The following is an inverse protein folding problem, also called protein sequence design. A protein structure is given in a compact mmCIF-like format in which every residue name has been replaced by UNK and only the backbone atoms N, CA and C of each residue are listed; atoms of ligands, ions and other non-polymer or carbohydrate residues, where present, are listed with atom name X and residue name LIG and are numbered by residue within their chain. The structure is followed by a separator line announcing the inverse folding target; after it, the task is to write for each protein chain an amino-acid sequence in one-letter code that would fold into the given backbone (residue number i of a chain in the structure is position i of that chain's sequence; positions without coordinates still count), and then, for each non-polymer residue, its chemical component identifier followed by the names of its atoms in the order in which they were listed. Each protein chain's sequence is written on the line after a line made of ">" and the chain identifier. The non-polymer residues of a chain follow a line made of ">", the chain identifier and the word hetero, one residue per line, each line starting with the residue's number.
data_IF_063737848036
#
_entry.id   IF_063737848036
#
_cell.length_a   1.000
_cell.length_b   1.000
_cell.length_c   1.000
_cell.angle_alpha   90.00
_cell.angle_beta   90.00
_cell.angle_gamma   90.00
#
_symmetry.space_group_name_H-M   'P 1'
#
loop_
_entity.id
_entity.type
_entity.pdbx_description
1 polymer ?
#
# COMPACT_ATOMS: atom_id res chain seq x y z
N UNK A 1 -16.47 -35.83 21.63
CA UNK A 1 -18.10 -35.82 21.24
C UNK A 1 -18.26 -34.22 21.22
N UNK A 2 -17.65 -33.44 19.86
CA UNK A 2 -17.55 -32.12 19.90
C UNK A 2 -18.01 -31.75 18.37
N UNK A 3 -17.63 -32.52 17.36
CA UNK A 3 -17.65 -32.00 15.65
C UNK A 3 -19.39 -32.58 15.45
N UNK A 4 -20.30 -33.69 16.45
CA UNK A 4 -21.66 -33.53 15.85
C UNK A 4 -22.18 -32.48 15.96
N UNK A 5 -22.71 -31.26 17.00
CA UNK A 5 -23.04 -29.99 17.14
C UNK A 5 -22.72 -29.19 15.70
N UNK A 6 -21.45 -29.24 15.31
CA UNK A 6 -21.06 -28.66 14.23
C UNK A 6 -21.67 -29.16 13.06
N UNK A 7 -21.90 -30.42 12.71
CA UNK A 7 -22.35 -31.28 11.38
C UNK A 7 -23.39 -31.26 11.73
N UNK A 8 -24.21 -31.01 12.50
CA UNK A 8 -25.81 -31.19 12.57
C UNK A 8 -26.01 -29.85 12.60
N UNK A 9 -25.72 -28.75 12.66
CA UNK A 9 -25.97 -26.66 12.08
C UNK A 9 -25.42 -26.68 11.08
N UNK A 10 -24.79 -27.03 10.67
CA UNK A 10 -24.09 -26.81 9.02
C UNK A 10 -25.14 -27.99 8.27
N UNK A 11 -25.59 -28.81 8.67
CA UNK A 11 -26.62 -29.78 7.69
C UNK A 11 -27.91 -28.74 7.77
N UNK A 12 -28.67 -28.98 9.21
CA UNK A 12 -29.81 -28.11 9.39
C UNK A 12 -29.63 -26.53 8.66
N UNK A 13 -28.63 -25.76 8.62
CA UNK A 13 -28.25 -24.75 7.73
C UNK A 13 -28.22 -24.48 6.34
N UNK A 14 -27.71 -25.67 6.09
CA UNK A 14 -28.18 -26.23 4.44
C UNK A 14 -29.37 -26.30 4.23
N UNK A 15 -30.07 -27.44 5.24
CA UNK A 15 -31.50 -27.40 5.07
C UNK A 15 -32.62 -26.66 4.67
N UNK A 16 -31.90 -25.22 5.76
CA UNK A 16 -33.57 -24.36 5.72
C UNK A 16 -32.77 -23.56 4.13
N UNK A 17 -31.50 -23.14 4.22
CA UNK A 17 -31.52 -23.13 2.11
C UNK A 17 -32.68 -23.50 1.01
N UNK A 18 -32.68 -24.56 1.51
CA UNK A 18 -33.23 -25.09 0.32
C UNK A 18 -34.87 -25.22 0.82
N UNK A 19 -35.48 -24.92 1.72
CA UNK A 19 -36.65 -24.61 2.00
C UNK A 19 -37.09 -23.75 2.22
N UNK A 20 -38.94 -23.37 2.04
CA UNK A 20 -39.42 -22.41 2.20
C UNK A 20 -39.69 -21.68 3.72
N UNK A 21 -40.07 -20.16 3.76
CA UNK A 21 -40.13 -19.75 5.30
C UNK A 21 -40.97 -20.64 6.06
N UNK A 22 -41.90 -21.05 5.99
CA UNK A 22 -42.89 -21.60 6.69
C UNK A 22 -42.25 -22.66 7.46
N UNK A 23 -41.33 -23.67 7.00
CA UNK A 23 -41.10 -24.79 7.35
C UNK A 23 -39.14 -24.61 8.58
N UNK A 24 -39.39 -23.74 8.33
CA UNK A 24 -38.15 -23.01 8.54
C UNK A 24 -37.79 -23.00 10.37
N UNK A 25 -39.04 -23.17 10.85
CA UNK A 25 -39.37 -22.92 12.56
C UNK A 25 -38.96 -24.17 13.33
N UNK A 26 -38.61 -24.65 13.00
CA UNK A 26 -38.12 -26.64 13.54
C UNK A 26 -36.90 -26.38 13.42
N UNK A 27 -36.20 -26.27 12.38
CA UNK A 27 -34.80 -26.70 12.18
C UNK A 27 -34.15 -25.12 12.99
N UNK A 28 -34.46 -23.84 13.17
CA UNK A 28 -34.19 -22.92 14.00
C UNK A 28 -34.36 -23.16 15.75
N UNK A 29 -35.57 -23.91 15.61
CA UNK A 29 -35.76 -24.57 17.33
C UNK A 29 -34.71 -25.26 17.69
N UNK A 30 -34.19 -26.47 16.69
CA UNK A 30 -32.98 -26.71 16.64
C UNK A 30 -32.01 -26.50 16.88
N UNK A 31 -31.54 -25.68 15.92
CA UNK A 31 -30.20 -25.07 15.96
C UNK A 31 -30.32 -23.65 17.43
N UNK A 32 -31.21 -23.41 17.62
CA UNK A 32 -30.70 -22.46 19.13
C UNK A 32 -30.27 -23.30 20.28
N UNK A 33 -30.85 -24.73 20.10
CA UNK A 33 -31.17 -26.14 21.38
C UNK A 33 -29.32 -26.59 21.30
N UNK A 34 -28.61 -26.60 20.14
CA UNK A 34 -27.53 -26.83 19.75
C UNK A 34 -26.50 -26.01 19.95
N UNK A 35 -26.84 -24.69 20.25
CA UNK A 35 -26.07 -23.73 20.60
C UNK A 35 -25.69 -23.68 22.19
N UNK A 36 -26.68 -24.06 23.12
CA UNK A 36 -27.30 -23.90 24.48
C UNK A 36 -26.93 -25.36 25.25
N UNK A 37 -26.04 -26.21 23.83
CA UNK A 37 -25.27 -27.36 24.69
C UNK A 37 -24.27 -26.82 25.75
N UNK A 38 -24.49 -26.50 26.93
CA UNK A 38 -23.54 -26.76 28.21
C UNK A 38 -22.93 -28.30 28.54
N UNK A 39 -21.18 -28.05 28.19
CA UNK A 39 -20.05 -28.84 28.46
C UNK A 39 -20.31 -29.66 29.93
N UNK A 40 -20.80 -30.59 30.27
CA UNK A 40 -20.53 -31.07 31.28
C UNK A 40 -19.09 -31.17 32.36
N UNK A 41 -18.90 -31.36 33.22
CA UNK A 41 -17.95 -30.96 33.93
C UNK A 41 -16.87 -31.74 33.76
N UNK A 42 -15.63 -32.37 33.30
CA UNK A 42 -15.15 -33.25 33.32
C UNK A 42 -13.77 -33.28 32.94
N UNK A 43 -13.64 -32.27 31.93
CA UNK A 43 -11.99 -32.53 31.74
C UNK A 43 -11.24 -31.19 30.81
N UNK A 44 -9.98 -30.87 31.23
CA UNK A 44 -9.58 -29.57 31.47
C UNK A 44 -9.38 -29.44 29.70
N UNK A 45 -9.07 -30.39 29.06
CA UNK A 45 -8.93 -29.85 27.87
C UNK A 45 -10.07 -30.07 26.60
N UNK A 46 -11.41 -30.21 27.33
CA UNK A 46 -12.83 -30.07 26.79
C UNK A 46 -13.36 -28.75 26.72
N UNK A 47 -12.70 -27.84 27.36
CA UNK A 47 -13.24 -26.51 27.50
C UNK A 47 -12.59 -25.86 26.97
N UNK A 48 -11.22 -25.48 26.25
CA UNK A 48 -10.69 -24.85 25.17
C UNK A 48 -11.09 -25.43 23.57
N UNK A 49 -11.27 -26.95 23.52
CA UNK A 49 -11.89 -27.45 22.05
C UNK A 49 -13.74 -27.10 22.42
N UNK A 50 -14.33 -27.16 23.49
CA UNK A 50 -16.15 -26.25 23.36
C UNK A 50 -15.88 -25.51 23.11
N UNK A 51 -15.29 -24.14 23.74
CA UNK A 51 -14.90 -22.72 23.33
C UNK A 51 -14.60 -22.82 21.83
N UNK A 52 -13.83 -23.46 20.96
CA UNK A 52 -13.74 -23.49 19.88
C UNK A 52 -15.25 -23.29 19.34
N UNK A 53 -15.85 -24.94 19.16
CA UNK A 53 -16.51 -25.32 18.81
C UNK A 53 -17.98 -24.15 19.08
N UNK A 54 -18.09 -23.71 20.05
CA UNK A 54 -18.97 -22.21 20.24
C UNK A 54 -18.92 -21.64 19.39
N UNK A 55 -17.65 -20.90 19.16
CA UNK A 55 -17.38 -19.70 18.37
C UNK A 55 -17.39 -19.95 16.91
N UNK A 56 -16.97 -21.36 16.35
CA UNK A 56 -17.72 -22.20 15.36
C UNK A 56 -18.75 -22.18 14.72
N UNK A 57 -19.91 -22.74 15.86
CA UNK A 57 -20.71 -22.85 16.15
C UNK A 57 -21.48 -21.10 16.14
N UNK A 58 -21.54 -20.57 16.40
CA UNK A 58 -22.08 -19.27 16.30
C UNK A 58 -21.56 -18.58 14.77
N UNK A 59 -20.68 -18.95 14.33
CA UNK A 59 -20.33 -18.29 13.08
C UNK A 59 -21.17 -18.68 11.99
N UNK A 60 -21.15 -20.36 12.11
CA UNK A 60 -22.01 -21.07 11.24
C UNK A 60 -23.27 -20.37 11.01
N UNK A 61 -24.44 -20.13 12.45
CA UNK A 61 -25.55 -20.12 12.87
C UNK A 61 -25.79 -18.55 12.29
N UNK A 62 -24.72 -17.63 12.60
CA UNK A 62 -24.68 -16.18 12.63
C UNK A 62 -24.91 -15.70 10.85
N UNK A 63 -24.31 -16.78 9.88
CA UNK A 63 -24.39 -16.31 8.40
C UNK A 63 -25.51 -16.88 7.85
N UNK A 64 -26.53 -17.53 8.64
CA UNK A 64 -27.62 -18.44 7.94
C UNK A 64 -29.08 -17.66 8.71
N UNK A 65 -28.77 -17.80 9.90
CA UNK A 65 -30.47 -16.58 10.16
C UNK A 65 -30.75 -15.48 9.72
N UNK A 66 -32.05 -15.12 9.73
CA UNK A 66 -32.81 -14.27 8.61
C UNK A 66 -32.02 -12.98 10.49
N UNK A 67 -31.60 -11.59 9.03
CA UNK A 67 -30.89 -10.37 9.67
C UNK A 67 -31.50 -9.95 11.29
N UNK A 68 -32.52 -10.77 11.35
CA UNK A 68 -33.45 -10.33 12.78
C UNK A 68 -33.18 -10.95 13.92
N UNK A 69 -32.26 -12.02 13.76
CA UNK A 69 -31.87 -13.48 14.53
C UNK A 69 -30.46 -13.67 14.60
N UNK A 70 -29.66 -12.53 13.60
CA UNK A 70 -28.57 -12.88 13.87
C UNK A 70 -27.70 -12.14 15.05
N UNK A 71 -26.89 -12.76 15.69
CA UNK A 71 -26.44 -12.21 16.93
C UNK A 71 -25.34 -10.47 16.53
N UNK A 72 -25.77 -10.04 17.15
CA UNK A 72 -25.32 -8.20 16.65
C UNK A 72 -24.05 -8.17 17.19
N UNK A 73 -23.42 -9.10 18.16
CA UNK A 73 -21.98 -8.89 18.67
C UNK A 73 -21.17 -8.63 17.79
N UNK A 74 -21.41 -8.98 16.43
CA UNK A 74 -19.73 -9.13 15.60
C UNK A 74 -20.31 -8.35 14.48
N UNK A 75 -21.48 -7.42 14.31
CA UNK A 75 -21.18 -6.75 13.13
C UNK A 75 -21.18 -5.31 13.46
N UNK A 76 -19.82 -5.08 12.93
CA UNK A 76 -19.66 -3.50 13.39
C UNK A 76 -19.93 -2.41 12.76
N UNK A 77 -20.68 -2.61 11.49
CA UNK A 77 -21.02 -1.64 10.77
C UNK A 77 -22.47 -2.01 10.69
N UNK A 78 -23.67 -0.90 10.95
CA UNK A 78 -24.66 -1.11 11.60
C UNK A 78 -25.60 -0.77 10.20
N UNK A 79 -26.51 -2.03 10.01
CA UNK A 79 -27.62 -2.19 8.32
C UNK A 79 -28.17 -1.14 7.84
N UNK A 80 -28.62 0.47 8.62
CA UNK A 80 -28.92 1.23 8.46
C UNK A 80 -28.47 2.56 8.19
N UNK A 81 -26.88 2.43 8.42
CA UNK A 81 -25.67 3.15 8.14
C UNK A 81 -24.93 3.40 6.76
N UNK A 82 -24.87 4.55 5.83
CA UNK A 82 -23.71 4.54 4.75
C UNK A 82 -22.59 3.84 5.16
N UNK A 83 -21.84 3.12 4.53
CA UNK A 83 -20.40 2.63 5.01
C UNK A 83 -19.44 4.22 4.95
N UNK A 84 -19.75 5.51 4.38
CA UNK A 84 -19.06 6.63 4.35
C UNK A 84 -19.47 6.88 5.88
N UNK A 85 -20.46 7.56 6.19
CA UNK A 85 -20.74 7.66 7.85
C UNK A 85 -20.30 7.04 9.16
N UNK A 86 -20.43 5.71 8.69
CA UNK A 86 -19.87 4.64 9.92
C UNK A 86 -18.19 5.54 9.75
N UNK A 87 -17.40 5.10 8.43
CA UNK A 87 -16.29 5.80 8.57
C UNK A 87 -15.74 6.83 8.96
N UNK A 88 -16.34 8.05 8.40
CA UNK A 88 -16.18 9.50 8.79
C UNK A 88 -16.42 9.65 10.53
N UNK A 89 -17.28 8.82 11.33
CA UNK A 89 -17.86 9.09 12.72
C UNK A 89 -16.45 8.15 13.32
N UNK A 90 -16.32 6.70 12.91
CA UNK A 90 -15.16 6.51 13.53
C UNK A 90 -13.75 7.22 13.15
N UNK A 91 -13.62 7.28 12.24
CA UNK A 91 -12.34 8.24 12.04
C UNK A 91 -12.38 9.61 12.94
N UNK A 92 -13.04 10.63 12.81
CA UNK A 92 -13.18 11.74 13.98
C UNK A 92 -13.08 11.28 15.15
N UNK A 93 -13.74 9.98 15.77
CA UNK A 93 -13.26 9.98 16.78
C UNK A 93 -11.79 9.29 17.31
N UNK A 94 -11.88 8.85 16.27
CA UNK A 94 -10.25 7.89 16.61
C UNK A 94 -9.19 9.76 16.73
N UNK A 95 -9.48 10.27 15.55
CA UNK A 95 -8.75 11.49 15.65
C UNK A 95 -8.77 12.15 17.04
N UNK A 96 -9.63 12.37 17.56
CA UNK A 96 -10.11 12.92 18.93
C UNK A 96 -9.72 12.02 20.07
N UNK A 97 -9.40 11.07 20.20
CA UNK A 97 -9.04 10.10 21.55
C UNK A 97 -7.30 10.01 20.57
N UNK A 98 -6.77 9.81 19.75
CA UNK A 98 -5.30 9.73 19.58
C UNK A 98 -4.75 7.95 19.86
N UNK A 99 -5.57 7.18 19.84
CA UNK A 99 -5.36 6.10 20.19
C UNK A 99 -6.98 5.02 19.47
N UNK A 100 -6.13 3.89 18.94
CA UNK A 100 -7.18 2.96 18.36
C UNK A 100 -7.73 2.10 19.10
N UNK A 101 -9.30 2.22 19.20
CA UNK A 101 -10.09 0.91 20.01
C UNK A 101 -10.16 -0.63 19.03
N UNK A 102 -9.91 -1.83 19.73
CA UNK A 102 -10.36 -3.28 18.97
C UNK A 102 -11.56 -2.78 18.40
N UNK A 103 -12.55 -2.18 18.71
CA UNK A 103 -14.12 -1.95 18.30
C UNK A 103 -14.23 -1.22 16.84
N UNK A 104 -12.97 -0.55 17.17
CA UNK A 104 -12.92 0.62 15.82
C UNK A 104 -11.95 -0.47 14.70
N UNK A 105 -11.25 -1.30 15.33
CA UNK A 105 -10.12 -2.01 14.54
C UNK A 105 -11.06 -2.87 13.52
N UNK A 106 -11.87 -3.71 14.09
CA UNK A 106 -13.37 -4.16 13.60
C UNK A 106 -14.16 -3.91 12.60
N UNK A 107 -14.25 -2.66 12.94
CA UNK A 107 -15.22 -1.62 12.24
C UNK A 107 -14.66 -1.24 10.95
N UNK A 108 -13.18 -0.85 10.69
CA UNK A 108 -12.09 -0.40 9.65
C UNK A 108 -11.65 -1.84 8.73
N UNK A 109 -11.90 -2.85 9.69
CA UNK A 109 -11.41 -3.87 8.86
C UNK A 109 -12.80 -4.25 8.36
N UNK A 110 -13.67 -4.28 8.84
CA UNK A 110 -15.34 -4.57 7.72
C UNK A 110 -15.11 -3.98 6.84
N UNK A 111 -15.31 -2.22 7.00
CA UNK A 111 -14.95 -1.37 6.00
C UNK A 111 -14.41 -1.77 4.79
N UNK A 112 -12.75 -1.58 5.28
CA UNK A 112 -12.06 -2.01 4.27
C UNK A 112 -12.65 -3.12 3.68
N UNK A 113 -12.84 -4.69 3.97
CA UNK A 113 -13.29 -5.76 3.20
C UNK A 113 -14.90 -5.36 2.59
N UNK A 114 -15.45 -4.61 2.84
CA UNK A 114 -16.47 -4.14 1.94
C UNK A 114 -16.48 -3.16 0.68
N UNK A 115 -15.86 -2.48 1.07
CA UNK A 115 -15.63 -1.22 0.04
C UNK A 115 -14.38 -1.15 -0.68
N UNK A 116 -13.31 -1.50 -0.19
CA UNK A 116 -11.92 -2.33 -1.24
C UNK A 116 -11.18 -0.99 -0.53
N UNK A 117 -10.11 -1.04 -0.93
CA UNK A 117 -8.56 -0.44 -0.64
C UNK A 117 -8.46 1.37 -1.24
N UNK A 118 -9.53 1.10 -2.37
CA UNK A 118 -9.44 2.81 -3.05
C UNK A 118 -10.28 3.73 -2.71
N UNK A 119 -11.42 3.00 -2.35
CA UNK A 119 -12.21 3.84 -1.03
C UNK A 119 -11.62 4.26 -0.08
N UNK A 120 -11.27 2.61 0.27
CA UNK A 120 -10.96 3.33 2.21
C UNK A 120 -9.60 4.51 1.89
N UNK A 121 -8.40 4.11 1.55
CA UNK A 121 -7.40 5.05 1.15
C UNK A 121 -7.72 6.68 0.86
N UNK A 122 -8.93 6.78 0.13
CA UNK A 122 -9.07 8.03 -0.36
C UNK A 122 -9.56 8.88 0.93
N UNK A 123 -11.24 7.92 1.49
CA UNK A 123 -11.37 8.54 2.25
C UNK A 123 -10.76 8.78 3.61
N UNK A 124 -10.26 8.12 3.90
CA UNK A 124 -9.46 8.07 5.14
C UNK A 124 -8.29 9.32 4.83
N UNK A 125 -7.67 9.59 4.20
CA UNK A 125 -6.77 10.41 4.13
C UNK A 125 -7.64 11.86 3.58
N UNK A 126 -8.50 11.85 3.07
CA UNK A 126 -9.77 13.09 2.63
C UNK A 126 -10.08 13.54 4.27
N UNK A 127 -10.07 12.51 5.00
CA UNK A 127 -10.48 12.90 6.75
C UNK A 127 -9.34 13.45 7.26
N UNK A 128 -8.02 12.53 7.04
CA UNK A 128 -7.19 13.25 7.81
C UNK A 128 -6.73 15.12 7.45
N UNK A 129 -6.67 15.05 6.21
CA UNK A 129 -6.53 16.51 5.83
C UNK A 129 -7.63 17.67 5.95
N UNK A 130 -8.98 17.20 6.32
CA UNK A 130 -9.37 18.02 7.21
C UNK A 130 -8.61 18.74 8.12
N UNK A 131 -8.22 18.57 8.81
CA UNK A 131 -7.24 19.23 9.96
C UNK A 131 -6.48 20.51 9.46
N UNK A 132 -6.63 21.57 10.57
CA UNK A 132 -5.93 22.84 10.22
C UNK A 132 -4.80 23.19 10.52
N UNK A 133 -4.28 21.99 12.13
CA UNK A 133 -3.40 23.06 12.68
C UNK A 133 -2.47 21.76 12.56
N UNK A 134 -1.18 22.18 12.33
CA UNK A 134 0.05 20.85 12.05
C UNK A 134 0.04 19.87 13.13
N UNK A 135 -0.18 20.01 14.30
CA UNK A 135 -0.56 19.32 15.36
C UNK A 135 -1.44 17.83 15.88
N UNK A 136 -2.78 18.68 15.23
CA UNK A 136 -3.62 17.63 15.12
C UNK A 136 -3.54 16.69 13.80
N UNK A 137 -2.93 17.11 12.59
CA UNK A 137 -2.41 16.37 11.13
C UNK A 137 -1.58 15.33 11.52
N UNK A 138 -0.57 16.05 12.67
CA UNK A 138 0.40 15.20 12.97
C UNK A 138 -0.65 13.56 13.51
N UNK A 139 -1.15 14.22 14.95
CA UNK A 139 -1.82 13.07 15.29
C UNK A 139 -2.56 12.29 14.66
N UNK A 140 -3.71 12.67 13.28
CA UNK A 140 -4.11 12.12 12.71
C UNK A 140 -3.44 11.14 11.77
N UNK A 141 -1.67 11.69 11.23
CA UNK A 141 -0.93 11.09 10.56
C UNK A 141 -0.92 10.08 11.28
N UNK A 142 -0.25 9.84 12.71
CA UNK A 142 0.18 8.47 13.16
C UNK A 142 -1.08 7.68 13.46
N UNK A 143 -2.35 8.26 13.58
CA UNK A 143 -3.19 7.06 13.57
C UNK A 143 -3.24 6.15 11.82
N UNK A 144 -3.67 7.38 11.02
CA UNK A 144 -3.86 6.48 9.77
C UNK A 144 -2.58 5.98 9.10
N UNK A 145 -1.58 6.21 9.80
CA UNK A 145 -0.22 4.98 9.47
C UNK A 145 -0.55 3.82 10.24
N UNK A 146 -1.03 4.02 11.27
CA UNK A 146 -1.36 2.35 12.08
C UNK A 146 -2.38 1.79 11.50
N UNK A 147 -3.67 2.47 10.81
CA UNK A 147 -4.60 2.34 10.32
C UNK A 147 -4.21 1.39 8.53
N UNK A 148 -3.04 1.88 8.54
CA UNK A 148 -2.82 1.38 7.26
C UNK A 148 -1.93 0.01 7.12
N UNK A 149 -1.44 -0.34 8.51
CA UNK A 149 -0.85 -1.62 8.81
C UNK A 149 -2.07 -2.61 8.90
N UNK A 150 -2.96 -2.70 9.09
CA UNK A 150 -4.16 -3.33 8.58
C UNK A 150 -3.64 -4.08 7.68
N UNK A 151 -3.64 -3.79 6.10
CA UNK A 151 -3.11 -4.12 4.71
C UNK A 151 -2.32 -3.27 4.38
N UNK A 152 -0.78 -3.47 4.75
CA UNK A 152 -0.06 -2.29 3.98
C UNK A 152 0.11 -2.29 2.80
N UNK A 153 0.62 -3.29 2.27
CA UNK A 153 0.68 -3.36 0.94
C UNK A 153 -0.32 -2.92 -0.28
N UNK A 154 -1.14 -3.70 -0.07
CA UNK A 154 -2.81 -2.58 -0.91
C UNK A 154 -2.83 -1.69 -0.68
N UNK A 155 -3.17 -1.00 0.55
CA UNK A 155 -3.46 0.40 0.94
C UNK A 155 -2.32 1.10 0.37
N UNK A 156 -0.92 0.87 0.98
CA UNK A 156 0.12 1.32 0.27
C UNK A 156 0.17 1.23 -1.79
N UNK A 157 0.55 0.68 -2.43
CA UNK A 157 -0.40 0.96 -3.66
C UNK A 157 -1.39 1.39 -4.16
N UNK A 158 -2.70 1.12 -3.44
CA UNK A 158 -3.62 2.40 -3.96
C UNK A 158 -3.66 3.37 -3.29
N UNK A 159 -2.83 4.17 -2.56
CA UNK A 159 -2.57 5.38 -1.88
C UNK A 159 -1.82 6.03 -3.24
N UNK A 160 -0.40 5.04 -3.80
CA UNK A 160 0.64 5.74 -4.62
C UNK A 160 0.05 5.48 -6.36
N UNK A 161 -1.00 4.53 -6.50
CA UNK A 161 -1.68 4.34 -7.73
C UNK A 161 -3.05 5.51 -7.80
N UNK A 162 -3.56 5.42 -6.88
CA UNK A 162 -5.14 6.29 -6.77
C UNK A 162 -5.51 7.28 -6.37
N UNK A 163 -4.80 7.16 -4.78
CA UNK A 163 -4.98 8.89 -4.34
C UNK A 163 -4.49 9.44 -4.51
N UNK A 164 -2.83 9.66 -4.29
CA UNK A 164 -1.99 10.51 -4.66
C UNK A 164 -2.26 11.25 -6.10
N UNK A 165 -2.39 10.18 -7.31
CA UNK A 165 -2.87 10.99 -8.43
C UNK A 165 -4.21 11.49 -8.39
N UNK A 166 -4.86 11.49 -8.20
CA UNK A 166 -5.86 12.08 -7.58
C UNK A 166 -5.96 13.93 -6.95
N UNK A 167 -5.44 13.10 -6.02
CA UNK A 167 -4.88 14.82 -5.53
C UNK A 167 -4.37 15.84 -6.63
N UNK A 168 -2.79 15.18 -6.92
CA UNK A 168 -2.45 16.21 -8.08
C UNK A 168 -2.86 16.24 -8.75
N UNK A 169 -3.72 15.68 -9.56
CA UNK A 169 -4.38 15.95 -10.50
C UNK A 169 -5.80 16.86 -10.70
N UNK A 170 -6.46 16.90 -9.99
CA UNK A 170 -7.68 17.43 -9.75
C UNK A 170 -7.18 18.64 -9.15
N UNK A 171 -7.99 19.63 -9.94
CA UNK A 171 -8.19 21.34 -9.24
C UNK A 171 -8.67 21.27 -8.34
N UNK A 172 -9.57 20.47 -7.73
CA UNK A 172 -11.02 20.72 -6.59
C UNK A 172 -9.88 20.25 -5.06
N UNK A 173 -8.73 19.69 -5.81
CA UNK A 173 -8.14 19.27 -4.46
C UNK A 173 -6.60 19.99 -4.06
N UNK A 174 -6.64 20.64 -5.13
CA UNK A 174 -5.22 21.42 -5.08
C UNK A 174 -5.48 22.54 -3.53
N UNK A 175 -6.67 22.51 -3.15
CA UNK A 175 -6.30 23.84 -2.15
C UNK A 175 -6.05 22.82 -0.74
N UNK A 176 -6.12 21.23 -0.82
CA UNK A 176 -5.27 20.19 0.13
C UNK A 176 -4.44 19.90 0.23
N UNK A 177 -3.93 20.05 -0.74
CA UNK A 177 -2.09 20.08 -0.90
C UNK A 177 -1.77 21.16 -0.26
N UNK A 178 -2.33 22.92 0.31
CA UNK A 178 -1.78 23.81 0.77
C UNK A 178 -0.79 23.28 1.87
N UNK A 179 -0.02 23.79 2.55
CA UNK A 179 0.94 23.86 3.46
C UNK A 179 0.20 24.35 5.05
N UNK A 180 0.02 23.13 5.40
CA UNK A 180 0.52 22.27 6.45
C UNK A 180 -0.12 20.67 5.53
N UNK A 181 -0.99 20.57 4.86
CA UNK A 181 -1.35 19.67 4.62
C UNK A 181 -0.33 18.51 3.40
N UNK A 182 0.10 19.48 2.39
CA UNK A 182 0.62 18.70 1.56
C UNK A 182 2.12 17.57 2.14
N UNK A 183 2.64 18.97 3.25
CA UNK A 183 3.55 18.55 3.98
C UNK A 183 3.05 16.61 4.66
N UNK A 184 2.10 16.65 5.32
CA UNK A 184 1.44 15.47 6.20
C UNK A 184 1.51 14.99 5.12
N UNK A 185 0.49 14.98 4.15
CA UNK A 185 0.31 13.68 2.86
C UNK A 185 1.98 13.34 2.47
N UNK A 186 2.66 13.98 1.91
CA UNK A 186 3.73 13.64 1.95
C UNK A 186 4.75 12.53 2.52
N UNK A 187 4.17 13.00 3.99
CA UNK A 187 4.88 12.27 4.79
C UNK A 187 4.38 10.91 5.62
N UNK A 188 3.32 11.16 5.39
CA UNK A 188 2.33 9.55 5.33
C UNK A 188 2.96 8.99 3.84
N UNK A 189 2.99 9.35 2.74
CA UNK A 189 3.70 8.83 1.66
C UNK A 189 4.78 7.83 1.74
N UNK A 190 5.67 8.84 2.11
CA UNK A 190 7.28 8.20 2.15
C UNK A 190 7.26 7.23 3.46
N UNK A 191 6.08 7.69 4.46
CA UNK A 191 6.57 6.38 5.64
C UNK A 191 5.35 5.08 4.86
N UNK A 192 4.82 5.24 4.39
CA UNK A 192 4.21 3.61 4.07
C UNK A 192 4.42 3.01 3.05
N UNK A 193 5.52 4.11 1.80
CA UNK A 193 6.35 2.86 0.50
C UNK A 193 7.02 2.48 1.61
N UNK A 194 8.21 3.33 2.58
CA UNK A 194 9.04 2.19 3.32
C UNK A 194 9.13 1.30 4.10
N UNK A 195 7.73 1.61 4.69
CA UNK A 195 7.07 0.36 5.87
C UNK A 195 7.12 -0.77 4.70
N UNK A 196 5.93 -0.72 3.65
CA UNK A 196 6.21 -1.69 2.15
C UNK A 196 7.59 -2.23 2.11
N UNK A 197 8.37 -1.59 1.94
CA UNK A 197 9.33 -2.03 1.52
C UNK A 197 10.28 -2.83 2.36
N UNK A 198 10.25 -2.35 3.35
CA UNK A 198 11.03 -2.86 4.76
C UNK A 198 10.04 -4.91 5.20
N UNK A 199 8.73 -4.45 5.43
CA UNK A 199 8.30 -5.64 5.41
C UNK A 199 8.58 -7.12 4.92
N UNK A 200 8.77 -6.44 3.09
CA UNK A 200 8.62 -7.07 1.87
C UNK A 200 10.53 -7.73 2.13
N UNK A 201 11.42 -7.39 2.28
CA UNK A 201 12.55 -6.93 2.73
C UNK A 201 12.97 -7.75 3.93
N UNK A 202 12.06 -8.37 4.61
CA UNK A 202 12.20 -9.12 6.19
C UNK A 202 11.42 -10.54 5.72
N UNK A 203 10.38 -10.49 4.48
CA UNK A 203 9.74 -11.55 4.16
C UNK A 203 10.81 -12.63 2.86
N UNK A 204 11.52 -11.58 2.35
CA UNK A 204 12.62 -12.82 1.68
C UNK A 204 13.63 -12.73 2.32
N UNK A 205 13.81 -12.56 3.48
CA UNK A 205 14.82 -12.96 4.25
C UNK A 205 14.84 -14.59 4.87
N UNK A 206 13.20 -14.06 5.37
CA UNK A 206 12.85 -15.21 6.29
C UNK A 206 12.64 -16.76 5.35
N UNK A 207 11.94 -16.32 4.04
CA UNK A 207 11.87 -17.33 3.18
C UNK A 207 12.98 -17.71 2.74
N UNK A 208 14.46 -16.87 2.17
CA UNK A 208 15.51 -17.46 2.08
C UNK A 208 15.62 -18.53 2.88
N UNK A 209 15.73 -18.41 4.18
CA UNK A 209 16.45 -18.99 5.83
C UNK A 209 15.58 -20.44 5.65
N UNK A 210 14.31 -20.32 5.37
CA UNK A 210 13.92 -21.17 4.93
C UNK A 210 13.68 -22.66 3.96
N UNK A 211 14.18 -21.79 2.63
CA UNK A 211 14.88 -23.08 1.47
C UNK A 211 16.01 -23.29 1.57
N UNK A 212 17.03 -22.78 2.72
CA UNK A 212 18.43 -23.08 3.52
C UNK A 212 18.54 -24.29 4.14
N UNK A 213 17.14 -24.89 4.81
CA UNK A 213 16.77 -25.90 5.88
C UNK A 213 16.18 -27.16 4.92
N UNK A 214 15.46 -27.24 3.92
CA UNK A 214 14.70 -27.96 3.63
C UNK A 214 15.81 -29.21 2.61
N UNK A 215 16.13 -30.54 3.11
CA UNK A 215 16.43 -31.52 2.35
C UNK A 215 15.84 -31.72 1.00
N UNK A 216 17.47 -31.67 0.17
CA UNK A 216 16.97 -31.65 -1.84
C UNK A 216 16.06 -33.21 -1.21
N UNK A 217 14.98 -33.56 -1.94
CA UNK A 217 14.83 -34.70 -2.57
C UNK A 217 15.74 -35.13 -3.84
N UNK A 218 16.41 -36.03 -3.70
CA UNK A 218 17.11 -36.64 -4.40
C UNK A 218 17.29 -36.84 -5.53
N UNK A 219 16.10 -36.68 -5.98
CA UNK A 219 15.49 -36.89 -7.53
C UNK A 219 15.74 -35.12 -8.30
N UNK A 220 16.04 -34.30 -7.74
CA UNK A 220 16.26 -32.59 -8.26
C UNK A 220 17.82 -32.55 -8.62
N UNK A 221 18.70 -33.48 -8.63
CA UNK A 221 20.23 -33.58 -8.70
C UNK A 221 20.59 -33.79 -9.97
N UNK A 222 20.08 -34.74 -10.49
CA UNK A 222 20.15 -35.48 -12.01
C UNK A 222 19.82 -34.18 -13.43
N UNK A 223 19.32 -33.57 -12.73
CA UNK A 223 19.17 -32.69 -13.93
C UNK A 223 19.35 -31.32 -14.05
N UNK A 224 20.74 -31.17 -13.41
CA UNK A 224 21.24 -30.14 -12.76
C UNK A 224 23.10 -30.16 -13.40
N UNK A 225 23.39 -31.47 -13.25
CA UNK A 225 24.64 -31.62 -14.44
C UNK A 225 24.81 -31.84 -15.78
N UNK A 226 23.69 -31.69 -16.39
CA UNK A 226 23.59 -31.70 -17.75
C UNK A 226 23.54 -30.13 -18.39
N UNK A 227 23.98 -28.90 -17.94
CA UNK A 227 23.56 -27.42 -18.62
C UNK A 227 24.74 -26.78 -18.26
N UNK A 228 25.93 -27.80 -18.37
CA UNK A 228 27.22 -26.54 -19.34
C UNK A 228 27.64 -26.71 -20.35
N UNK A 229 27.44 -25.61 -21.42
CA UNK A 229 29.10 -25.29 -22.31
C UNK A 229 29.54 -24.46 -22.28
N UNK A 230 30.38 -23.89 -22.45
CA UNK A 230 31.12 -22.52 -23.06
C UNK A 230 30.47 -22.22 -23.37
N UNK A 231 30.77 -21.05 -23.88
CA UNK A 231 31.07 -19.24 -25.02
C UNK A 231 31.03 -20.34 -26.22
N UNK A 232 29.90 -19.33 -27.18
CA UNK A 232 29.81 -18.50 -28.55
C UNK A 232 28.45 -18.06 -28.89
N UNK A 233 28.98 -17.49 -30.08
CA UNK A 233 27.41 -16.52 -30.32
C UNK A 233 27.01 -17.57 -31.96
N UNK A 234 25.92 -17.37 -32.00
CA UNK A 234 25.06 -17.26 -33.03
C UNK A 234 23.34 -17.05 -33.25
N UNK A 235 23.21 -16.71 -33.76
CA UNK A 235 21.90 -15.59 -34.22
C UNK A 235 20.70 -16.99 -34.31
N UNK A 236 19.11 -16.22 -34.20
CA UNK A 236 17.86 -16.82 -34.61
C UNK A 236 17.67 -17.72 -33.98
N UNK A 237 16.37 -17.78 -33.21
CA UNK A 237 15.12 -17.60 -34.47
C UNK A 237 13.69 -16.83 -33.31
N UNK A 238 12.82 -16.57 -33.57
CA UNK A 238 11.71 -16.50 -33.25
C UNK A 238 10.27 -17.34 -33.15
N UNK A 239 10.14 -17.96 -32.48
CA UNK A 239 8.75 -18.57 -32.18
C UNK A 239 8.08 -18.05 -31.14
N UNK A 240 7.24 -17.91 -32.29
CA UNK A 240 5.33 -17.57 -31.34
C UNK A 240 4.78 -18.98 -30.74
N UNK A 241 4.35 -18.20 -29.50
CA UNK A 241 2.80 -19.48 -29.24
C UNK A 241 1.96 -18.23 -28.77
N UNK A 242 0.31 -18.98 -28.83
CA UNK A 242 -0.10 -17.81 -28.75
C UNK A 242 -1.47 -17.69 -27.59
N UNK A 243 -1.65 -17.40 -27.01
CA UNK A 243 -2.38 -17.21 -25.37
C UNK A 243 -3.25 -15.84 -25.81
N UNK A 244 -4.62 -16.63 -25.93
CA UNK A 244 -6.10 -16.05 -26.19
C UNK A 244 -6.55 -15.03 -25.28
N UNK A 245 -6.49 -13.98 -26.13
CA UNK A 245 -6.81 -12.79 -25.39
C UNK A 245 -8.33 -12.81 -24.83
N UNK A 246 -8.78 -12.44 -23.49
CA UNK A 246 -9.44 -12.41 -22.81
C UNK A 246 -10.02 -11.02 -22.37
N UNK A 247 -10.12 -9.79 -23.10
CA UNK A 247 -10.55 -8.51 -23.29
C UNK A 247 -10.62 -7.94 -21.93
N UNK A 248 -9.68 -7.09 -20.99
CA UNK A 248 -10.02 -6.63 -19.89
C UNK A 248 -8.93 -4.89 -20.43
N UNK A 249 -9.96 -4.49 -21.37
CA UNK A 249 -9.71 -3.23 -22.14
C UNK A 249 -9.48 -2.17 -20.47
N UNK A 250 -8.46 -1.46 -20.41
CA UNK A 250 -8.65 -0.49 -19.26
C UNK A 250 -6.95 -0.46 -18.60
N UNK A 251 -6.21 0.63 -19.01
CA UNK A 251 -5.04 1.41 -18.63
C UNK A 251 -3.77 0.55 -19.52
N UNK A 252 -3.74 0.07 -20.95
CA UNK A 252 -2.39 0.09 -21.32
C UNK A 252 -1.71 1.13 -21.38
N UNK A 253 -1.34 1.88 -20.66
CA UNK A 253 0.46 3.02 -20.95
C UNK A 253 1.62 2.19 -20.97
N UNK A 254 1.76 1.83 -22.33
CA UNK A 254 3.18 1.58 -22.80
C UNK A 254 3.95 1.19 -21.87
N UNK A 255 3.93 -0.31 -21.93
CA UNK A 255 5.38 -1.02 -21.53
C UNK A 255 6.81 -0.81 -22.23
N UNK A 256 6.56 0.22 -23.28
CA UNK A 256 8.17 0.15 -24.16
C UNK A 256 8.55 1.54 -23.28
N UNK A 257 7.61 2.45 -23.07
CA UNK A 257 8.18 3.99 -22.24
C UNK A 257 8.84 3.49 -21.15
N UNK A 258 8.14 2.73 -20.29
CA UNK A 258 8.93 1.96 -18.97
C UNK A 258 10.10 1.45 -19.26
N UNK A 259 10.42 0.77 -20.89
CA UNK A 259 11.65 0.30 -20.86
C UNK A 259 12.79 1.06 -21.39
N UNK A 260 12.58 2.04 -22.07
CA UNK A 260 13.42 3.75 -23.05
C UNK A 260 13.57 4.12 -21.18
N UNK A 261 12.45 4.43 -20.39
CA UNK A 261 13.31 4.94 -19.60
C UNK A 261 14.39 3.98 -18.39
N UNK A 262 14.36 3.20 -18.23
CA UNK A 262 15.16 2.06 -18.00
C UNK A 262 16.51 1.81 -18.93
N UNK A 263 16.42 1.86 -19.82
CA UNK A 263 17.64 1.41 -20.51
C UNK A 263 18.18 2.35 -21.31
N UNK A 264 17.94 3.56 -20.62
CA UNK A 264 18.98 4.59 -20.88
C UNK A 264 20.59 4.98 -20.33
N UNK A 265 20.81 3.44 -20.19
CA UNK A 265 22.66 3.57 -19.72
C UNK A 265 23.89 2.88 -20.37
N UNK A 266 24.27 3.98 -20.84
CA UNK A 266 26.08 3.37 -21.07
C UNK A 266 26.58 2.25 -20.12
N UNK A 267 26.85 1.25 -21.06
CA UNK A 267 27.98 0.14 -20.22
C UNK A 267 28.61 -0.16 -18.92
N UNK A 268 28.48 -0.61 -18.84
CA UNK A 268 29.25 -1.56 -17.71
C UNK A 268 28.99 -1.47 -15.80
N UNK A 269 27.46 -0.77 -15.60
CA UNK A 269 27.54 -0.46 -13.76
C UNK A 269 26.51 -1.58 -13.38
N UNK A 270 26.50 -2.34 -12.58
CA UNK A 270 26.02 -3.55 -12.31
C UNK A 270 24.72 -2.27 -12.02
N UNK A 271 23.51 -2.95 -12.36
CA UNK A 271 22.25 -2.34 -12.33
C UNK A 271 22.03 -2.71 -10.78
N UNK A 272 21.06 -2.15 -10.16
CA UNK A 272 20.29 -2.65 -8.92
C UNK A 272 19.49 -3.40 -9.94
N UNK A 273 19.41 -4.66 -8.73
CA UNK A 273 18.84 -5.76 -8.93
C UNK A 273 17.15 -5.72 -8.78
N UNK A 274 16.63 -4.63 -10.22
CA UNK A 274 15.04 -4.00 -9.51
C UNK A 274 14.39 -5.54 -10.24
N UNK A 275 13.70 -5.57 -9.07
CA UNK A 275 12.65 -6.93 -9.85
C UNK A 275 11.10 -6.32 -10.56
N UNK A 276 11.11 -6.53 -11.74
CA UNK A 276 10.43 -5.44 -12.51
C UNK A 276 8.54 -5.88 -12.36
N UNK A 277 8.82 -6.92 -11.81
CA UNK A 277 7.69 -7.83 -11.70
C UNK A 277 7.01 -7.28 -10.01
N UNK A 278 7.41 -5.87 -9.61
CA UNK A 278 7.11 -5.31 -8.44
C UNK A 278 6.47 -4.21 -8.62
N UNK A 279 5.21 -5.13 -8.37
CA UNK A 279 3.91 -3.58 -8.53
C UNK A 279 3.89 -2.57 -7.59
N UNK A 280 4.94 -2.18 -6.16
CA UNK A 280 4.87 -1.22 -5.35
C UNK A 280 6.43 -0.29 -6.57
N UNK A 281 7.01 -1.08 -7.11
CA UNK A 281 7.98 -0.30 -7.96
C UNK A 281 7.27 0.00 -9.31
N UNK A 282 6.50 -0.41 -9.37
CA UNK A 282 5.92 0.30 -10.88
C UNK A 282 4.85 0.92 -10.75
N UNK A 283 4.11 1.08 -9.54
CA UNK A 283 3.64 2.16 -8.67
C UNK A 283 4.46 3.71 -8.39
N UNK A 284 5.61 3.08 -7.81
CA UNK A 284 6.37 4.26 -7.73
C UNK A 284 7.12 5.06 -9.31
N UNK A 285 7.45 3.99 -10.22
CA UNK A 285 7.71 4.81 -11.66
C UNK A 285 6.81 5.94 -11.97
N UNK A 286 5.02 5.21 -11.85
CA UNK A 286 4.03 5.70 -12.44
C UNK A 286 4.26 7.23 -11.93
N UNK A 287 4.55 7.16 -10.75
CA UNK A 287 4.21 8.17 -9.49
C UNK A 287 4.77 9.53 -9.89
N UNK A 288 6.87 8.89 -9.75
CA UNK A 288 7.42 10.10 -10.60
C UNK A 288 7.19 10.39 -12.00
N UNK A 289 6.67 9.56 -12.81
CA UNK A 289 6.58 10.19 -13.66
C UNK A 289 5.27 11.01 -14.24
N UNK A 290 4.44 11.12 -13.16
CA UNK A 290 3.62 12.49 -13.15
C UNK A 290 4.04 13.81 -12.55
N UNK A 291 4.57 13.23 -11.35
CA UNK A 291 5.72 14.30 -10.48
C UNK A 291 6.13 15.28 -11.97
N UNK A 292 6.61 14.59 -12.48
CA UNK A 292 7.89 15.42 -13.07
C UNK A 292 6.92 15.39 -14.50
N UNK A 293 5.51 15.30 -15.25
CA UNK A 293 4.85 16.02 -15.66
C UNK A 293 4.64 17.35 -15.40
N UNK A 294 4.59 17.09 -13.73
CA UNK A 294 4.18 18.73 -13.34
C UNK A 294 4.95 19.45 -12.96
N UNK A 295 5.84 19.03 -12.57
CA UNK A 295 7.28 19.70 -12.56
C UNK A 295 7.43 20.40 -13.76
N UNK A 296 7.23 19.71 -15.08
CA UNK A 296 7.73 20.58 -16.46
C UNK A 296 6.95 22.21 -16.59
N UNK A 297 5.69 22.20 -15.65
CA UNK A 297 4.51 23.45 -15.85
C UNK A 297 5.21 24.37 -15.24
N UNK A 298 5.64 25.81 -15.70
CA UNK A 298 6.29 26.51 -15.06
C UNK A 298 5.91 27.74 -14.16
N UNK A 299 4.35 27.00 -13.20
CA UNK A 299 3.79 27.35 -12.38
C UNK A 299 4.34 26.77 -11.15
N UNK A 300 4.64 27.73 -10.00
CA UNK A 300 4.92 27.36 -8.79
C UNK A 300 3.04 27.05 -7.95
N UNK A 301 2.81 26.23 -7.55
CA UNK A 301 1.49 25.82 -6.76
C UNK A 301 1.96 24.61 -5.91
N UNK A 302 1.07 24.23 -5.13
CA UNK A 302 0.62 23.18 -3.82
C UNK A 302 0.83 22.12 -4.50
N UNK A 303 1.00 21.81 -5.78
CA UNK A 303 1.51 20.28 -6.24
C UNK A 303 2.97 20.12 -6.21
N UNK A 304 3.77 21.32 -6.63
CA UNK A 304 5.11 21.31 -6.54
C UNK A 304 6.11 21.22 -5.08
N UNK A 305 5.11 22.39 -3.95
CA UNK A 305 5.54 22.09 -2.79
C UNK A 305 5.39 20.72 -2.56
N UNK A 306 4.26 19.71 -2.75
CA UNK A 306 3.61 18.98 -2.08
C UNK A 306 4.87 17.61 -2.50
N UNK A 307 5.33 17.77 -3.96
CA UNK A 307 6.53 17.33 -4.98
C UNK A 307 7.86 17.85 -3.95
N UNK A 308 8.01 18.65 -3.58
CA UNK A 308 9.58 18.79 -2.34
C UNK A 308 9.20 18.41 -1.77
N UNK A 309 8.11 18.22 -0.65
CA UNK A 309 7.65 17.58 0.62
C UNK A 309 7.97 16.33 0.54
N UNK A 310 7.68 15.96 -0.19
CA UNK A 310 7.95 14.39 -0.93
C UNK A 310 9.34 14.14 -1.08
N UNK A 311 9.95 14.84 -1.46
CA UNK A 311 11.61 14.16 -1.71
C UNK A 311 12.63 14.43 -0.51
N UNK A 312 12.02 15.87 -0.39
CA UNK A 312 12.49 16.08 1.56
C UNK A 312 12.51 15.18 2.80
N UNK A 313 11.21 14.33 2.73
CA UNK A 313 10.57 13.16 3.65
C UNK A 313 11.27 12.69 3.22
N UNK A 314 11.50 11.77 1.97
CA UNK A 314 12.44 10.75 1.36
C UNK A 314 13.90 10.71 2.14
N UNK A 315 14.42 11.51 1.72
CA UNK A 315 15.81 11.89 2.45
C UNK A 315 16.07 11.95 3.93
N UNK A 316 15.07 11.99 4.57
CA UNK A 316 15.06 12.18 5.93
C UNK A 316 14.94 10.53 7.05
N UNK A 317 14.23 9.78 5.82
CA UNK A 317 14.51 8.65 6.26
C UNK A 317 15.30 7.48 5.96
N UNK A 318 16.25 8.20 5.72
CA UNK A 318 17.68 7.82 5.70
C UNK A 318 18.66 7.38 4.24
N UNK A 319 19.91 7.00 4.06
CA UNK A 319 20.63 6.86 2.83
C UNK A 319 19.69 5.39 2.20
N UNK A 320 19.73 4.52 2.57
CA UNK A 320 19.57 3.67 2.45
C UNK A 320 18.02 3.48 1.59
N UNK A 321 16.79 3.89 2.45
CA UNK A 321 15.39 4.13 2.30
C UNK A 321 15.57 5.01 0.95
N UNK A 322 16.43 6.20 1.17
CA UNK A 322 16.32 7.34 0.13
C UNK A 322 17.00 6.98 -1.34
N UNK A 323 17.73 5.87 -0.65
CA UNK A 323 18.04 4.90 -2.73
C UNK A 323 16.47 4.75 -2.95
N UNK A 324 16.23 3.36 -2.66
CA UNK A 324 15.60 2.57 -2.78
C UNK A 324 14.06 3.42 -3.51
N UNK A 325 13.69 4.96 -3.14
CA UNK A 325 12.90 5.57 -3.38
C UNK A 325 13.07 6.60 -4.59
N UNK A 326 13.89 7.13 -4.54
CA UNK A 326 14.37 8.33 -5.25
C UNK A 326 15.13 7.60 -6.62
N UNK A 327 15.56 6.46 -6.53
CA UNK A 327 16.34 5.33 -7.89
C UNK A 327 15.17 5.86 -9.08
N UNK A 328 14.40 5.99 -8.79
CA UNK A 328 12.73 6.04 -9.77
C UNK A 328 12.93 7.60 -10.70
N UNK A 329 13.77 8.23 -9.50
CA UNK A 329 13.57 9.83 -10.09
C UNK A 329 14.20 10.30 -11.21
N UNK A 330 13.04 10.87 -12.75
CA UNK A 330 14.02 11.29 -13.55
C UNK A 330 14.97 12.19 -12.93
N UNK A 331 16.47 12.35 -14.23
CA UNK A 331 17.37 12.66 -14.33
C UNK A 331 17.25 14.40 -14.51
N UNK A 332 15.98 14.66 -14.88
CA UNK A 332 15.68 16.12 -15.67
C UNK A 332 14.96 16.96 -14.47
N UNK A 333 13.95 16.00 -13.65
CA UNK A 333 13.15 16.43 -12.32
C UNK A 333 13.92 17.48 -11.47
N UNK A 334 14.80 17.08 -11.12
CA UNK A 334 15.62 17.84 -9.60
C UNK A 334 16.24 19.53 -10.49
N UNK A 335 16.91 18.87 -11.63
CA UNK A 335 16.72 20.65 -12.35
C UNK A 335 15.94 21.01 -12.81
N UNK A 336 14.70 20.87 -12.91
CA UNK A 336 13.68 21.61 -13.30
C UNK A 336 12.61 22.59 -11.91
N UNK A 337 12.95 21.79 -10.76
CA UNK A 337 12.17 21.89 -9.64
C UNK A 337 13.17 23.23 -8.92
N UNK A 338 14.76 22.96 -9.41
CA UNK A 338 15.34 23.96 -8.86
C UNK A 338 15.20 25.28 -9.26
N UNK A 339 15.42 24.99 -11.08
CA UNK A 339 14.95 25.89 -11.52
C UNK A 339 13.57 26.92 -11.27
N UNK A 340 12.50 26.33 -11.24
CA UNK A 340 11.15 26.81 -10.47
C UNK A 340 11.17 27.35 -9.04
N UNK A 341 12.22 27.03 -7.99
CA UNK A 341 11.85 27.24 -6.79
C UNK A 341 13.48 27.27 -6.39
N UNK A 342 14.17 28.38 -6.70
CA UNK A 342 15.44 28.86 -6.14
C UNK A 342 15.81 28.38 -4.99
N UNK A 343 16.85 27.83 -4.61
CA UNK A 343 17.06 27.42 -2.79
C UNK A 343 16.56 26.64 -2.25
N UNK A 344 15.56 26.13 -2.88
CA UNK A 344 14.51 24.71 -2.03
C UNK A 344 15.92 23.53 -1.32
N UNK A 345 16.49 23.06 -2.09
CA UNK A 345 17.39 22.59 -1.87
C UNK A 345 18.43 22.38 -0.80
N UNK A 346 19.31 21.99 0.01
CA UNK A 346 20.78 22.29 0.12
C UNK A 346 21.19 21.46 -0.74
N UNK A 347 23.04 21.77 -0.38
CA UNK A 347 23.50 20.98 -0.96
C UNK A 347 23.63 19.12 -0.45
N UNK A 348 23.82 19.30 0.65
CA UNK A 348 23.58 18.39 1.20
C UNK A 348 22.47 17.36 0.80
N UNK A 349 20.97 17.97 0.76
CA UNK A 349 20.06 17.34 -0.26
C UNK A 349 20.28 16.61 -1.33
N UNK A 350 21.05 17.33 -1.90
CA UNK A 350 21.41 17.36 -3.69
C UNK A 350 22.24 16.21 -3.27
N UNK A 351 22.81 15.83 -2.77
CA UNK A 351 24.01 14.52 -2.73
C UNK A 351 23.05 13.45 -2.00
N UNK A 352 22.54 13.78 -1.30
CA UNK A 352 21.34 12.46 -0.88
C UNK A 352 20.52 12.39 -2.18
N UNK A 353 20.03 12.87 -3.11
CA UNK A 353 19.12 12.45 -4.20
C UNK A 353 20.34 11.73 -4.62
N UNK A 354 21.41 12.53 -5.78
CA UNK A 354 22.36 11.84 -6.18
C UNK A 354 22.75 10.46 -6.15
N UNK A 355 22.66 9.48 -6.84
CA UNK A 355 23.65 8.23 -6.11
C UNK A 355 24.79 8.66 -6.73
N UNK A 356 25.99 8.29 -5.32
CA UNK A 356 27.24 9.32 -5.42
C UNK A 356 28.01 7.34 -5.82
N UNK A 357 27.70 6.31 -5.73
CA UNK A 357 28.41 5.08 -5.98
C UNK A 357 28.23 5.30 -7.31
N UNK A 358 27.71 5.60 -8.79
CA UNK A 358 28.05 5.61 -10.12
C UNK A 358 28.42 7.01 -10.25
N UNK A 359 29.23 6.22 -11.84
CA UNK A 359 30.39 7.83 -11.84
C UNK A 359 29.21 8.95 -12.50
N UNK A 360 27.89 8.28 -13.17
CA UNK A 360 26.82 9.27 -13.73
C UNK A 360 26.22 9.90 -13.04
N UNK A 361 25.96 9.80 -11.06
CA UNK A 361 25.52 9.86 -10.14
C UNK A 361 25.84 11.02 -9.91
N UNK A 362 27.96 10.58 -9.97
CA UNK A 362 28.47 11.75 -9.39
C UNK A 362 29.07 13.04 -10.53
N UNK A 363 28.80 12.80 -11.53
CA UNK A 363 28.46 14.12 -12.53
C UNK A 363 27.53 14.72 -12.33
N UNK A 364 26.07 14.19 -12.38
CA UNK A 364 24.68 14.44 -12.33
C UNK A 364 24.86 15.70 -10.70
N UNK A 365 25.52 14.73 -9.60
CA UNK A 365 25.53 15.68 -8.54
C UNK A 365 26.26 16.92 -8.41
N UNK A 366 27.21 16.79 -8.98
CA UNK A 366 28.48 17.95 -9.28
C UNK A 366 27.79 19.02 -10.51
N UNK A 367 27.04 18.58 -11.12
CA UNK A 367 26.04 19.39 -12.07
C UNK A 367 25.07 20.22 -11.16
N UNK A 368 24.21 19.26 -10.25
CA UNK A 368 23.50 19.91 -9.56
C UNK A 368 23.75 20.93 -8.26
N UNK A 369 24.41 20.27 -7.90
CA UNK A 369 25.53 21.69 -6.82
C UNK A 369 25.62 22.80 -7.21
N UNK A 370 26.14 23.41 -8.92
CA UNK A 370 26.40 24.22 -9.56
C UNK A 370 25.17 24.80 -9.91
N UNK A 371 24.47 24.24 -10.20
CA UNK A 371 23.13 24.60 -10.57
C UNK A 371 22.71 25.27 -9.78
N UNK A 372 22.54 24.73 -8.30
CA UNK A 372 21.99 25.44 -7.02
C UNK A 372 22.89 26.90 -6.46
N UNK A 373 24.09 26.49 -6.61
CA UNK A 373 24.95 27.94 -6.36
C UNK A 373 24.67 29.12 -7.31
N UNK A 374 24.47 28.83 -8.58
CA UNK A 374 23.64 29.79 -9.77
C UNK A 374 22.52 29.94 -9.13
N UNK A 375 21.54 29.24 -9.18
CA UNK A 375 20.08 30.17 -9.17
C UNK A 375 19.64 30.60 -7.44
N UNK A 376 21.00 30.06 -6.66
CA UNK A 376 20.77 30.76 -5.43
C UNK A 376 21.54 32.23 -5.85
N UNK A 377 22.27 32.89 -6.39
CA UNK A 377 23.04 33.91 -6.80
C UNK A 377 22.19 34.98 -7.56
N UNK A 378 21.61 34.64 -8.48
CA UNK A 378 20.54 35.21 -9.40
C UNK A 378 19.36 35.30 -8.81
N UNK A 379 18.66 34.34 -7.38
CA UNK A 379 18.04 34.93 -6.54
C UNK A 379 18.29 36.11 -5.30
N UNK A 380 19.26 35.85 -4.99
CA UNK A 380 19.57 37.35 -3.93
C UNK A 380 20.13 38.59 -5.11
N UNK A 381 20.34 37.86 -6.16
CA UNK A 381 20.45 39.14 -6.97
C UNK A 381 19.21 40.41 -7.66
N UNK A 382 18.04 39.63 -7.53
CA UNK A 382 16.74 40.06 -7.75
C UNK A 382 16.21 40.61 -6.89
N UNK A 383 16.50 40.24 -5.55
CA UNK A 383 15.63 40.42 -4.08
C UNK A 383 16.62 41.86 -4.28
N UNK A 384 17.71 42.06 -4.31
CA UNK A 384 19.05 43.36 -4.35
C UNK A 384 17.94 44.37 -5.09
N UNK A 385 17.93 44.25 -6.18
CA UNK A 385 17.03 44.68 -7.32
C UNK A 385 15.68 45.77 -7.56
N UNK A 386 15.02 44.99 -6.51
CA UNK A 386 13.71 45.07 -5.54
C UNK A 386 13.59 45.66 -4.76
#
# INVERSE_FOLDING_TARGET
>A
MLCLPIIMSTWLCSYMNTVGEESREKPLKMLQFLQNINPTEGEVHFTERSHLMSNILRKIVNDILPVNMKDKSNQHIPLKLLPCEVLDKCLRNLFSKGWIDMQSVYTLEQLLNLCGGDWFSDRTIMCMLEGSRLEDLNKALSIVYAIFYMDLEPLTLSLILHTIPKFLQSSQHTNLLTDPRGYILAKLCVMCITSAQTARTAEKDIMSHLRRGRKRSRKEVELDEMEEPECRPVKRSKTLEPQLTLDAEGYNFGESSTQDFLTAKEDGETSPTFDAKDHLNKALVNMFRLMNAISQERSVGPQISFIVSFIEEAIKCGPQYSKRILQFMPSQMLSQIMRNMPAVFTNQQILHICDLSTLTGRKWAAKAVCQNARYKHDYINIDRNS
#
